data_IF_419499699436
#
_entry.id   IF_419499699436
#
_cell.length_a   1.000
_cell.length_b   1.000
_cell.length_c   1.000
_cell.angle_alpha   90.00
_cell.angle_beta   90.00
_cell.angle_gamma   90.00
#
_symmetry.space_group_name_H-M   'P 1'
#
loop_
_entity.id
_entity.type
_entity.pdbx_description
1 polymer ?
#
# COMPACT_ATOMS: atom_id res chain seq x y z
N UNK A 1 20.68 19.08 -19.44
CA UNK A 1 20.42 17.43 -19.81
C UNK A 1 21.58 16.79 -19.67
N UNK A 2 21.45 15.43 -19.18
CA UNK A 2 22.27 14.59 -18.83
C UNK A 2 22.25 14.07 -19.72
N UNK A 3 23.33 13.25 -20.63
CA UNK A 3 23.26 12.23 -21.70
C UNK A 3 22.67 10.58 -21.55
N UNK A 4 22.98 10.40 -20.22
CA UNK A 4 23.06 8.93 -19.84
C UNK A 4 21.93 8.68 -19.23
N UNK A 5 21.21 9.46 -18.23
CA UNK A 5 19.91 8.91 -17.29
C UNK A 5 19.44 10.28 -17.12
N UNK A 6 18.22 10.00 -16.92
CA UNK A 6 17.04 10.43 -16.32
C UNK A 6 17.25 11.48 -15.73
N UNK A 7 17.55 13.03 -15.71
CA UNK A 7 17.86 14.19 -14.89
C UNK A 7 16.39 15.17 -14.60
N UNK A 8 16.38 16.39 -13.37
CA UNK A 8 15.26 17.24 -13.72
C UNK A 8 14.39 18.12 -14.72
N UNK A 9 15.06 17.71 -16.00
CA UNK A 9 14.62 17.78 -16.94
C UNK A 9 13.79 17.51 -17.65
N UNK A 10 12.62 18.08 -18.04
CA UNK A 10 11.47 17.40 -19.10
C UNK A 10 11.81 16.77 -20.18
N UNK A 11 11.91 15.25 -20.50
CA UNK A 11 12.42 14.75 -21.70
C UNK A 11 10.79 14.08 -22.19
N UNK A 12 11.27 13.30 -23.34
CA UNK A 12 10.41 12.85 -24.17
C UNK A 12 10.04 11.68 -23.56
N UNK A 13 9.07 11.17 -23.91
CA UNK A 13 8.71 10.08 -23.12
C UNK A 13 9.48 8.46 -24.14
N UNK A 14 10.36 8.11 -25.24
CA UNK A 14 11.12 7.36 -25.64
C UNK A 14 12.54 7.29 -24.73
N UNK A 15 12.69 9.02 -24.98
CA UNK A 15 14.12 9.20 -24.44
C UNK A 15 14.33 8.85 -22.92
N UNK A 16 13.21 8.89 -22.22
CA UNK A 16 13.24 8.76 -20.88
C UNK A 16 13.16 7.26 -20.29
N UNK A 17 12.39 6.44 -21.80
CA UNK A 17 12.17 4.84 -21.48
C UNK A 17 13.53 4.17 -21.80
N UNK A 18 13.94 4.97 -22.38
CA UNK A 18 15.86 4.52 -22.83
C UNK A 18 16.73 4.73 -22.14
N UNK A 19 16.51 5.86 -21.30
CA UNK A 19 17.59 6.11 -20.07
C UNK A 19 17.16 4.91 -18.88
N UNK A 20 15.90 5.15 -19.02
CA UNK A 20 15.74 4.06 -17.50
C UNK A 20 15.90 2.61 -17.86
N UNK A 21 16.13 2.25 -19.14
CA UNK A 21 16.87 0.84 -19.22
C UNK A 21 18.21 1.23 -18.85
N UNK A 22 18.63 2.16 -19.22
CA UNK A 22 20.53 1.65 -19.34
C UNK A 22 20.87 1.89 -17.55
N UNK A 23 20.19 3.22 -17.13
CA UNK A 23 19.78 2.72 -15.57
C UNK A 23 19.63 1.52 -14.90
N UNK A 24 19.01 0.69 -15.45
CA UNK A 24 18.76 -0.73 -14.98
C UNK A 24 19.63 -1.66 -15.13
N UNK A 25 20.28 -1.19 -16.31
CA UNK A 25 21.57 -2.26 -16.92
C UNK A 25 22.83 -1.79 -16.28
N UNK A 26 23.13 -0.80 -15.66
CA UNK A 26 24.11 -0.18 -15.63
C UNK A 26 24.60 -0.59 -13.81
N UNK A 27 23.38 -0.41 -12.92
CA UNK A 27 22.70 -0.78 -11.59
C UNK A 27 22.44 -2.21 -11.46
N UNK A 28 22.21 -2.97 -12.63
CA UNK A 28 22.21 -4.67 -12.25
C UNK A 28 23.16 -5.51 -12.05
N UNK A 29 24.36 -4.95 -12.64
CA UNK A 29 25.92 -5.87 -12.54
C UNK A 29 26.48 -6.21 -11.56
N UNK A 30 25.89 -4.98 -9.85
CA UNK A 30 26.38 -5.63 -8.58
C UNK A 30 26.62 -7.33 -8.40
N UNK A 31 27.53 -7.35 -7.72
CA UNK A 31 27.55 -9.03 -7.07
C UNK A 31 27.42 -8.57 -5.66
N UNK A 32 26.63 -7.73 -5.35
CA UNK A 32 25.96 -7.80 -4.18
C UNK A 32 24.11 -8.31 -4.09
N UNK A 33 23.97 -9.42 -3.34
CA UNK A 33 22.71 -9.98 -2.72
C UNK A 33 21.73 -9.16 -2.34
N UNK A 34 22.25 -8.47 -1.15
CA UNK A 34 21.84 -7.22 -0.51
C UNK A 34 21.15 -5.87 -1.40
N UNK A 35 21.33 -5.81 -2.42
CA UNK A 35 21.08 -4.95 -3.51
C UNK A 35 19.98 -5.55 -4.49
N UNK A 36 18.82 -4.95 -4.21
CA UNK A 36 17.13 -5.54 -4.57
C UNK A 36 16.53 -4.92 -4.94
N UNK A 37 15.50 -5.19 -6.56
CA UNK A 37 15.09 -4.28 -7.10
C UNK A 37 13.31 -4.35 -6.17
N UNK A 38 13.11 -3.55 -5.50
CA UNK A 38 11.68 -3.79 -4.94
C UNK A 38 10.24 -3.28 -5.69
N UNK A 39 11.09 -2.80 -7.04
CA UNK A 39 10.05 -2.37 -8.02
C UNK A 39 9.75 -4.17 -9.00
N UNK A 40 10.56 -5.17 -8.88
CA UNK A 40 10.47 -5.95 -9.80
C UNK A 40 9.41 -7.14 -9.01
N UNK A 41 7.99 -7.44 -9.38
CA UNK A 41 7.10 -8.42 -9.11
C UNK A 41 6.89 -8.49 -8.00
N UNK A 42 6.24 -8.83 -6.96
CA UNK A 42 5.98 -9.28 -6.01
C UNK A 42 6.75 -8.48 -4.63
N UNK A 43 7.97 -8.52 -5.02
CA UNK A 43 9.16 -7.60 -4.04
C UNK A 43 8.41 -6.09 -3.60
N UNK A 44 7.66 -5.64 -4.66
CA UNK A 44 7.15 -4.03 -3.83
C UNK A 44 5.92 -4.24 -2.98
N UNK A 45 5.46 -5.70 -2.75
CA UNK A 45 4.66 -5.40 -1.24
C UNK A 45 5.61 -6.06 -0.20
N UNK A 46 6.81 -6.37 -0.34
CA UNK A 46 7.26 -6.29 1.03
C UNK A 46 7.03 -6.10 2.02
N UNK A 47 6.61 -6.79 3.39
CA UNK A 47 6.00 -5.60 4.52
C UNK A 47 4.79 -5.58 4.40
N UNK A 48 3.84 -5.88 3.18
CA UNK A 48 2.97 -5.03 3.60
C UNK A 48 1.64 -5.98 3.02
N UNK A 49 2.10 -7.34 3.09
CA UNK A 49 1.30 -8.82 2.80
C UNK A 49 1.99 -9.96 3.10
N UNK A 50 1.05 -10.60 3.79
CA UNK A 50 1.32 -11.74 4.15
C UNK A 50 2.40 -12.88 3.22
N UNK A 51 2.85 -13.52 3.56
CA UNK A 51 4.18 -14.83 2.94
C UNK A 51 3.59 -15.50 1.69
N UNK A 52 2.31 -15.92 2.07
CA UNK A 52 1.75 -17.05 1.00
C UNK A 52 0.51 -16.64 0.16
N UNK A 53 -0.43 -15.80 1.13
CA UNK A 53 -2.02 -15.55 0.68
C UNK A 53 -2.35 -14.27 -0.04
N UNK A 54 -0.63 -13.17 0.28
CA UNK A 54 -0.80 -12.20 -0.08
C UNK A 54 -1.60 -11.22 0.44
N UNK A 55 -2.48 -11.49 1.58
CA UNK A 55 -3.33 -10.92 1.89
C UNK A 55 -2.91 -9.66 2.92
N UNK A 56 -3.37 -8.21 2.83
CA UNK A 56 -2.71 -6.91 2.87
C UNK A 56 -2.54 -7.32 4.80
N UNK A 57 -1.52 -6.78 5.23
CA UNK A 57 -1.38 -6.48 6.90
C UNK A 57 -0.68 -5.16 7.18
N UNK A 58 -0.68 -4.71 8.14
CA UNK A 58 0.10 -3.35 9.04
C UNK A 58 0.36 -3.63 10.14
N UNK A 59 1.70 -3.18 10.55
CA UNK A 59 2.25 -3.13 11.91
C UNK A 59 1.15 -3.10 12.33
N UNK A 60 0.94 -3.46 13.57
CA UNK A 60 -0.17 -3.75 15.05
C UNK A 60 0.65 -4.27 16.20
N UNK A 61 1.54 -4.09 16.60
CA UNK A 61 1.93 -5.02 17.49
C UNK A 61 2.61 -4.06 19.18
N UNK A 62 2.33 -4.94 20.62
CA UNK A 62 2.81 -4.29 21.46
C UNK A 62 4.47 -4.68 21.44
N UNK A 63 4.91 -6.06 20.90
CA UNK A 63 5.99 -7.19 21.17
C UNK A 63 6.76 -6.32 20.34
N UNK A 64 6.67 -5.79 19.18
CA UNK A 64 7.63 -5.00 18.39
C UNK A 64 7.00 -3.29 17.55
N UNK A 65 6.75 -2.72 19.24
CA UNK A 65 5.69 -1.53 18.64
C UNK A 65 6.98 -0.67 17.46
N UNK A 66 5.55 0.36 17.23
CA UNK A 66 6.87 1.24 16.06
C UNK A 66 7.36 2.38 17.23
N UNK A 67 8.51 2.52 17.15
CA UNK A 67 9.57 3.25 18.03
C UNK A 67 9.95 4.08 16.98
N UNK A 68 10.45 5.35 18.14
CA UNK A 68 11.12 6.38 17.43
C UNK A 68 12.61 6.63 17.57
N UNK A 69 13.55 6.95 16.28
CA UNK A 69 14.90 6.99 16.08
C UNK A 69 15.00 8.00 17.03
N UNK A 70 16.87 7.72 17.61
CA UNK A 70 16.94 9.12 18.36
C UNK A 70 17.55 10.17 17.18
N UNK A 71 16.93 11.42 18.13
CA UNK A 71 17.20 12.75 17.86
C UNK A 71 18.43 13.11 16.82
N UNK A 72 19.71 12.14 16.97
CA UNK A 72 20.93 12.34 16.57
C UNK A 72 20.83 11.45 15.12
N UNK A 73 19.90 10.33 14.74
CA UNK A 73 20.25 9.52 14.00
C UNK A 73 18.98 10.11 12.95
N UNK A 74 18.32 11.40 13.18
CA UNK A 74 17.09 11.84 12.19
C UNK A 74 17.79 13.31 12.29
N UNK A 75 17.90 13.19 10.27
CA UNK A 75 17.88 14.70 10.05
C UNK A 75 16.61 15.60 10.34
N UNK A 76 15.43 15.23 10.28
CA UNK A 76 14.24 16.29 10.89
C UNK A 76 13.09 15.14 10.74
N UNK A 77 12.14 16.13 11.63
CA UNK A 77 10.50 15.45 12.34
C UNK A 77 10.68 13.88 13.25
N UNK A 78 9.66 13.91 13.27
CA UNK A 78 9.27 12.29 13.79
C UNK A 78 9.48 11.21 13.36
N UNK A 79 10.51 10.83 13.21
CA UNK A 79 11.12 9.38 12.36
C UNK A 79 10.90 8.00 13.51
N UNK A 80 10.12 7.19 12.81
CA UNK A 80 9.75 5.87 13.21
C UNK A 80 9.95 4.65 12.53
N UNK A 81 10.59 2.96 13.35
CA UNK A 81 10.25 2.25 12.92
C UNK A 81 9.76 1.15 13.15
N UNK A 82 10.16 -0.27 13.34
CA UNK A 82 9.74 -1.48 13.83
C UNK A 82 11.10 -1.05 15.43
N UNK A 83 10.88 -1.84 16.26
CA UNK A 83 11.93 -1.43 17.47
C UNK A 83 13.16 -1.85 17.16
N UNK A 84 12.88 -3.34 16.47
CA UNK A 84 14.56 -4.13 16.43
C UNK A 84 15.16 -3.59 14.98
N UNK A 85 14.43 -2.58 14.25
CA UNK A 85 14.72 -2.21 12.84
C UNK A 85 15.59 -0.85 13.59
N UNK A 86 14.62 0.10 14.34
CA UNK A 86 15.89 1.06 14.83
C UNK A 86 17.36 0.48 15.43
N UNK A 87 16.73 -0.45 16.33
CA UNK A 87 18.27 -1.12 17.16
C UNK A 87 19.17 -1.52 15.93
N UNK A 88 18.91 -1.90 15.26
CA UNK A 88 19.92 -2.62 13.60
C UNK A 88 20.66 -1.30 13.11
N UNK A 89 19.72 -0.44 12.85
CA UNK A 89 20.16 1.29 11.97
C UNK A 89 20.94 2.11 13.13
N UNK A 90 21.12 1.90 14.36
CA UNK A 90 21.48 2.57 15.54
C UNK A 90 23.23 1.58 15.22
N UNK A 91 23.23 0.62 15.50
CA UNK A 91 24.43 -0.62 15.53
C UNK A 91 25.28 0.22 14.13
N UNK A 92 24.07 0.63 13.09
CA UNK A 92 24.76 0.55 11.65
C UNK A 92 25.77 2.37 11.77
N UNK A 93 24.40 3.19 12.18
CA UNK A 93 25.40 4.48 12.63
C UNK A 93 26.32 3.96 13.14
N UNK A 94 26.85 3.74 14.11
CA UNK A 94 28.04 3.47 15.14
C UNK A 94 28.95 3.11 14.39
N UNK A 95 28.53 1.83 13.48
CA UNK A 95 29.54 1.52 12.33
C UNK A 95 30.47 2.54 11.82
N UNK A 96 29.50 3.40 10.82
CA UNK A 96 29.77 4.26 10.17
C UNK A 96 30.61 5.68 10.47
N UNK A 97 30.31 6.05 12.15
CA UNK A 97 31.17 6.47 13.09
C UNK A 97 32.46 6.21 13.18
N UNK A 98 33.01 4.76 13.25
CA UNK A 98 33.79 4.11 13.92
C UNK A 98 34.54 4.23 12.22
N UNK A 99 34.04 4.07 11.21
CA UNK A 99 34.90 4.07 9.84
C UNK A 99 34.99 5.31 9.40
N UNK A 100 34.96 6.20 10.08
CA UNK A 100 35.00 7.79 10.06
C UNK A 100 36.24 8.09 10.57
N UNK A 101 36.26 7.61 11.96
CA UNK A 101 37.37 8.06 12.82
C UNK A 101 38.61 7.29 12.20
N UNK A 102 39.07 6.31 11.67
CA UNK A 102 39.74 5.31 11.00
C UNK A 102 40.09 5.43 9.48
N UNK A 103 39.39 6.65 8.58
CA UNK A 103 39.46 7.52 7.85
C UNK A 103 39.35 6.05 6.48
N UNK A 104 38.58 4.70 6.76
CA UNK A 104 38.02 3.98 5.87
C UNK A 104 37.04 4.26 5.40
N UNK A 105 36.38 4.45 5.07
CA UNK A 105 35.71 6.07 4.07
C UNK A 105 35.85 7.42 4.36
N UNK A 106 35.10 7.81 2.92
CA UNK A 106 35.64 9.55 2.75
C UNK A 106 34.71 10.01 3.97
N UNK A 107 34.61 10.90 4.53
CA UNK A 107 34.15 11.57 5.38
C UNK A 107 33.17 13.01 4.86
N UNK A 108 33.94 13.36 3.75
CA UNK A 108 32.91 14.63 2.71
C UNK A 108 32.16 14.23 2.01
N UNK A 109 31.75 12.69 1.93
CA UNK A 109 30.52 12.25 1.22
C UNK A 109 28.94 13.04 2.07
N UNK A 110 28.25 13.51 1.45
CA UNK A 110 26.37 13.68 1.67
C UNK A 110 25.95 12.94 2.93
N UNK A 111 25.69 11.63 2.00
CA UNK A 111 24.77 10.49 2.67
C UNK A 111 25.69 9.49 3.52
N UNK A 112 26.37 8.68 3.01
CA UNK A 112 27.53 7.67 3.20
C UNK A 112 28.73 7.41 4.08
N UNK A 113 28.57 8.78 4.29
CA UNK A 113 29.89 9.28 5.63
C UNK A 113 29.19 9.25 6.88
N UNK A 114 27.98 9.25 7.17
CA UNK A 114 26.80 9.86 8.35
C UNK A 114 25.50 9.50 8.44
N UNK A 115 25.10 8.57 7.83
CA UNK A 115 23.81 8.06 7.59
C UNK A 115 22.48 9.08 8.59
N UNK A 116 21.58 9.67 8.29
CA UNK A 116 20.48 10.40 9.02
C UNK A 116 18.92 9.98 8.30
N UNK A 117 18.35 9.87 8.76
CA UNK A 117 16.95 9.48 8.85
C UNK A 117 16.20 10.59 8.51
N UNK A 118 15.52 10.75 6.96
CA UNK A 118 15.02 11.34 6.55
C UNK A 118 13.28 11.01 6.53
N UNK A 119 13.36 9.73 5.87
CA UNK A 119 11.76 9.16 5.92
C UNK A 119 11.57 7.90 6.25
N UNK A 120 10.95 7.69 6.46
CA UNK A 120 10.61 6.17 7.68
C UNK A 120 9.30 5.79 7.82
N UNK A 121 8.50 5.36 8.90
CA UNK A 121 7.45 4.74 9.16
C UNK A 121 5.90 6.12 8.70
N UNK A 122 5.30 5.36 8.18
CA UNK A 122 4.23 6.14 7.41
C UNK A 122 2.70 5.37 8.35
N UNK A 123 1.84 6.16 8.79
CA UNK A 123 0.53 5.28 9.28
C UNK A 123 -0.32 5.16 8.18
N UNK A 124 -0.40 3.65 7.86
CA UNK A 124 -1.51 3.71 6.79
C UNK A 124 -3.20 3.73 7.39
N UNK A 125 -3.64 4.06 8.15
CA UNK A 125 -4.48 4.32 8.51
C UNK A 125 -5.14 6.08 7.71
N UNK A 126 -3.86 7.06 8.51
CA UNK A 126 -4.00 8.22 8.14
C UNK A 126 -4.11 8.00 6.43
N UNK A 127 -2.77 7.58 6.02
CA UNK A 127 -2.57 7.68 4.41
C UNK A 127 -3.86 7.28 3.35
N UNK A 128 -4.29 5.97 4.08
CA UNK A 128 -6.00 5.59 3.53
C UNK A 128 -7.03 6.36 3.57
N UNK A 129 -6.98 7.15 5.06
CA UNK A 129 -8.24 7.67 5.09
C UNK A 129 -8.10 9.70 3.81
N UNK A 130 -6.80 9.57 3.74
CA UNK A 130 -6.17 10.71 2.85
C UNK A 130 -7.04 10.60 1.74
N UNK A 131 -6.61 9.22 0.99
CA UNK A 131 -6.86 8.63 -0.22
C UNK A 131 -8.49 8.63 -0.48
N UNK A 132 -8.92 8.35 0.37
CA UNK A 132 -10.75 7.79 0.52
C UNK A 132 -11.31 9.70 0.19
N UNK A 133 -10.53 10.26 1.18
CA UNK A 133 -11.45 11.25 1.43
C UNK A 133 -11.67 11.76 -0.28
N UNK A 134 -10.13 11.93 -0.73
CA UNK A 134 -10.07 12.76 -2.43
C UNK A 134 -11.09 11.78 -3.23
N UNK A 135 -11.26 10.10 -2.93
CA UNK A 135 -11.97 9.37 -4.24
C UNK A 135 -13.92 9.18 -4.12
N UNK A 136 -13.55 9.82 -2.49
CA UNK A 136 -14.85 10.17 -1.80
C UNK A 136 -15.87 11.14 -2.53
N UNK A 137 -15.04 12.18 -2.40
CA UNK A 137 -15.37 13.74 -3.29
C UNK A 137 -15.44 13.81 -4.97
N UNK A 138 -14.84 12.68 -4.96
CA UNK A 138 -14.87 12.30 -6.68
C UNK A 138 -16.23 11.89 -7.00
N UNK A 139 -16.50 10.24 -6.18
CA UNK A 139 -17.78 9.85 -6.45
C UNK A 139 -18.70 10.69 -6.12
N UNK A 140 -19.01 11.70 -5.01
CA UNK A 140 -20.03 12.04 -4.55
C UNK A 140 -20.31 13.36 -5.90
N UNK A 141 -19.23 14.22 -6.47
CA UNK A 141 -19.52 14.96 -7.90
C UNK A 141 -20.13 14.15 -8.79
N UNK A 142 -19.79 13.01 -9.20
CA UNK A 142 -20.30 11.75 -10.05
C UNK A 142 -21.45 11.51 -9.80
N UNK A 143 -22.07 11.32 -8.91
CA UNK A 143 -23.68 10.79 -8.54
C UNK A 143 -24.37 12.00 -8.45
N UNK A 144 -23.66 13.75 -8.10
CA UNK A 144 -24.76 14.35 -8.18
C UNK A 144 -24.60 15.17 -9.33
N UNK A 145 -23.78 14.82 -10.86
CA UNK A 145 -23.58 14.81 -11.88
C UNK A 145 -24.75 14.47 -12.65
N UNK A 146 -24.97 13.12 -12.16
CA UNK A 146 -25.94 12.22 -12.86
C UNK A 146 -27.57 12.14 -12.16
N UNK A 147 -27.80 13.61 -11.37
CA UNK A 147 -28.85 13.83 -10.95
C UNK A 147 -29.54 12.25 -10.39
N UNK A 148 -28.52 11.78 -9.45
CA UNK A 148 -29.17 10.24 -9.10
C UNK A 148 -30.59 10.53 -7.64
N UNK A 149 -31.65 9.92 -8.45
CA UNK A 149 -32.18 9.68 -7.81
C UNK A 149 -32.53 8.53 -6.75
N UNK A 150 -31.80 9.33 -5.44
CA UNK A 150 -31.53 8.50 -4.72
C UNK A 150 -33.04 8.47 -3.27
N UNK A 151 -33.51 7.80 -3.10
CA UNK A 151 -34.99 7.15 -2.48
C UNK A 151 -34.40 6.81 -0.91
N UNK A 152 -33.65 6.25 -1.20
CA UNK A 152 -32.87 5.24 -0.12
C UNK A 152 -31.53 4.49 -0.53
N UNK A 153 -31.34 4.11 0.81
CA UNK A 153 -29.91 3.23 0.63
C UNK A 153 -29.64 2.09 0.15
N UNK A 154 -30.74 1.46 -0.82
CA UNK A 154 -30.66 0.50 -1.75
C UNK A 154 -30.44 1.09 -2.94
N UNK A 155 -31.10 2.04 -3.02
CA UNK A 155 -31.18 2.94 -4.47
C UNK A 155 -29.66 3.64 -4.46
N UNK A 156 -28.99 3.95 -3.33
CA UNK A 156 -27.41 4.67 -3.26
C UNK A 156 -26.66 3.26 -3.81
N UNK A 157 -26.57 2.51 -3.37
CA UNK A 157 -25.50 1.35 -3.52
C UNK A 157 -25.58 1.18 -5.21
N UNK A 158 -27.06 0.86 -5.32
CA UNK A 158 -27.00 0.30 -6.93
C UNK A 158 -26.96 1.30 -7.94
N UNK A 159 -26.68 2.54 -7.26
CA UNK A 159 -26.31 4.03 -8.15
C UNK A 159 -24.47 3.83 -8.18
N UNK A 160 -24.10 3.59 -6.85
CA UNK A 160 -22.53 4.01 -6.65
C UNK A 160 -21.99 2.64 -7.01
N UNK A 161 -22.13 1.22 -6.82
CA UNK A 161 -21.94 0.16 -7.34
C UNK A 161 -21.22 0.23 -9.26
N UNK A 162 -21.99 0.29 -10.12
CA UNK A 162 -21.36 0.48 -11.65
C UNK A 162 -19.89 1.84 -11.56
N UNK A 163 -19.96 2.93 -10.61
CA UNK A 163 -19.14 3.68 -10.57
C UNK A 163 -17.68 3.06 -10.40
N UNK A 164 -17.99 2.19 -8.98
CA UNK A 164 -17.02 1.91 -8.04
C UNK A 164 -16.35 0.33 -9.37
N UNK A 165 -16.77 -0.32 -10.25
CA UNK A 165 -16.61 -1.44 -10.40
C UNK A 165 -15.82 -0.99 -11.68
N UNK A 166 -16.02 0.95 -12.60
CA UNK A 166 -15.34 1.07 -13.24
C UNK A 166 -13.67 1.70 -12.77
N UNK A 167 -14.00 2.11 -11.38
CA UNK A 167 -12.67 2.84 -11.14
C UNK A 167 -11.99 2.46 -10.15
N UNK A 168 -12.39 1.30 -9.12
CA UNK A 168 -11.94 0.74 -8.01
C UNK A 168 -10.47 0.28 -8.61
N UNK A 169 -10.47 -0.55 -9.20
CA UNK A 169 -8.88 -1.24 -10.04
C UNK A 169 -8.03 -0.04 -9.71
N UNK A 170 -8.32 0.88 -10.49
CA UNK A 170 -7.23 2.24 -10.98
C UNK A 170 -7.34 2.98 -9.41
N UNK A 171 -8.18 2.81 -8.58
CA UNK A 171 -8.37 3.92 -7.09
C UNK A 171 -8.95 3.00 -6.29
N UNK A 172 -8.13 2.48 -5.65
CA UNK A 172 -8.44 1.27 -4.35
C UNK A 172 -9.82 2.46 -3.08
N UNK A 173 -10.85 1.42 -3.02
CA UNK A 173 -11.82 2.06 -2.03
C UNK A 173 -11.49 1.67 -0.59
N UNK A 174 -11.26 0.00 -1.10
CA UNK A 174 -11.17 -0.60 0.68
C UNK A 174 -9.71 -0.62 0.92
N UNK A 175 -9.55 -0.82 2.29
CA UNK A 175 -8.25 -0.24 3.00
C UNK A 175 -6.87 -1.42 2.55
N UNK A 176 -7.92 -2.64 2.50
CA UNK A 176 -6.71 -3.81 2.12
C UNK A 176 -6.30 -3.60 0.65
N UNK A 177 -7.31 -3.44 -0.18
CA UNK A 177 -6.84 -3.04 -1.56
C UNK A 177 -5.72 -1.68 -1.45
N UNK A 178 -5.66 -0.58 -1.15
CA UNK A 178 -4.72 0.56 -0.90
C UNK A 178 -4.00 0.08 -0.28
N UNK A 179 -3.83 -1.00 0.76
CA UNK A 179 -2.34 -1.42 1.25
C UNK A 179 -1.55 -2.06 0.09
N UNK A 180 -2.49 -2.77 -0.26
CA UNK A 180 -2.04 -3.52 -1.80
C UNK A 180 -1.49 -3.05 -3.04
N UNK A 181 -2.01 -1.89 -3.40
CA UNK A 181 -1.78 -0.91 -4.54
C UNK A 181 -0.12 0.08 -4.50
N UNK A 182 0.00 0.85 -5.59
CA UNK A 182 1.34 1.70 -5.66
C UNK A 182 0.83 3.24 -5.20
N UNK A 183 -0.44 3.63 -4.17
CA UNK A 183 -0.59 4.70 -3.80
C UNK A 183 -0.37 4.12 -1.85
N UNK A 184 -0.22 2.96 -1.49
CA UNK A 184 0.24 2.85 -0.31
C UNK A 184 2.03 2.63 -0.48
N UNK A 185 2.51 3.37 0.07
CA UNK A 185 4.10 3.32 -0.03
C UNK A 185 4.53 1.76 0.88
N UNK A 186 5.71 1.27 0.94
CA UNK A 186 6.49 0.10 1.57
C UNK A 186 7.22 0.73 2.73
N UNK A 187 6.93 2.32 3.07
CA UNK A 187 7.13 2.62 4.42
C UNK A 187 6.28 2.21 5.42
N UNK A 188 4.70 1.95 5.21
CA UNK A 188 3.99 2.04 6.08
C UNK A 188 3.98 0.09 7.20
N UNK A 189 5.28 -0.76 6.69
CA UNK A 189 5.46 -1.85 6.96
C UNK A 189 6.52 -1.40 8.46
N UNK A 190 6.45 -0.47 8.45
CA UNK A 190 7.56 0.16 9.82
C UNK A 190 9.13 -1.03 9.51
N UNK A 191 9.31 -1.65 8.13
CA UNK A 191 10.61 -2.12 8.11
C UNK A 191 11.65 -1.12 7.45
N UNK A 192 11.20 0.23 6.94
CA UNK A 192 12.33 1.20 5.93
C UNK A 192 12.44 1.87 6.57
N UNK A 193 13.67 2.05 5.99
CA UNK A 193 14.49 3.69 6.21
C UNK A 193 15.15 4.16 5.16
N UNK A 194 14.70 5.55 5.16
CA UNK A 194 15.27 6.46 3.77
C UNK A 194 16.18 7.67 4.77
N UNK A 195 17.72 7.00 3.86
CA UNK A 195 18.88 7.97 4.66
C UNK A 195 18.98 9.20 3.66
N UNK A 196 17.87 9.76 2.84
CA UNK A 196 18.22 10.70 1.67
C UNK A 196 17.02 11.72 1.27
N UNK A 197 16.92 12.80 1.45
CA UNK A 197 15.26 13.71 0.48
C UNK A 197 15.51 13.35 -1.05
N UNK A 198 15.83 12.55 -2.05
CA UNK A 198 15.95 13.16 -3.04
C UNK A 198 15.05 12.53 -4.34
N UNK A 199 15.03 13.13 -5.61
CA UNK A 199 13.70 12.70 -5.89
C UNK A 199 13.81 11.18 -6.38
N UNK A 200 13.23 10.01 -6.52
CA UNK A 200 13.40 9.18 -6.79
C UNK A 200 13.20 8.82 -8.36
N UNK A 201 13.37 9.97 -9.23
CA UNK A 201 12.79 9.98 -10.43
C UNK A 201 14.13 10.60 -11.24
N UNK A 202 14.62 11.44 -10.37
CA UNK A 202 15.93 11.81 -11.20
C UNK A 202 17.20 10.78 -10.95
N UNK A 203 17.42 9.78 -12.02
CA UNK A 203 18.38 8.83 -12.10
C UNK A 203 20.00 9.36 -12.25
N UNK A 204 20.67 10.29 -12.51
CA UNK A 204 21.77 10.90 -12.71
C UNK A 204 21.67 11.33 -11.00
N UNK A 205 20.81 11.96 -10.15
CA UNK A 205 21.41 12.27 -8.83
C UNK A 205 21.31 10.90 -8.41
N UNK A 206 21.00 9.72 -8.48
CA UNK A 206 20.98 8.12 -7.93
C UNK A 206 22.24 7.99 -8.15
N UNK A 207 23.04 8.12 -9.40
CA UNK A 207 24.07 7.41 -9.65
C UNK A 207 25.31 8.73 -8.87
N UNK A 208 25.71 9.76 -9.39
CA UNK A 208 26.33 10.32 -8.39
C UNK A 208 26.41 10.64 -7.32
N UNK A 209 24.99 10.66 -6.49
CA UNK A 209 25.37 11.06 -4.86
C UNK A 209 25.52 9.51 -4.18
N UNK A 210 24.94 8.25 -5.22
CA UNK A 210 24.79 7.01 -4.03
C UNK A 210 26.10 5.79 -4.85
N UNK A 211 25.71 5.58 -6.12
CA UNK A 211 26.83 4.84 -7.11
C UNK A 211 27.68 5.02 -7.19
N UNK A 212 28.46 6.56 -7.72
CA UNK A 212 29.75 6.72 -7.86
C UNK A 212 30.33 7.66 -6.57
N UNK A 213 29.55 6.73 -5.22
CA UNK A 213 29.99 7.42 -4.26
C UNK A 213 31.53 6.07 -3.33
N UNK A 214 32.50 6.93 -3.32
CA UNK A 214 33.44 6.71 -3.03
C UNK A 214 33.83 5.24 -1.75
N UNK A 215 31.87 5.40 -0.98
CA UNK A 215 31.65 4.91 0.11
C UNK A 215 30.75 3.97 0.30
N UNK A 216 30.34 3.84 -1.81
CA UNK A 216 29.27 2.80 -1.61
C UNK A 216 29.63 1.37 -1.55
N UNK A 217 30.56 0.60 -1.58
CA UNK A 217 31.01 -0.45 -1.32
C UNK A 217 30.83 -1.02 0.13
N UNK A 218 31.64 0.31 0.99
CA UNK A 218 31.27 0.13 2.59
C UNK A 218 29.80 0.00 2.97
N UNK A 219 28.86 0.79 2.29
CA UNK A 219 27.51 0.71 2.64
C UNK A 219 26.72 -0.22 2.24
N UNK A 220 26.53 -0.43 1.42
CA UNK A 220 26.47 -2.34 0.72
C UNK A 220 27.14 -3.43 2.16
N UNK A 221 28.15 -3.11 2.31
CA UNK A 221 28.68 -4.29 3.03
C UNK A 221 28.43 -4.27 4.26
N UNK A 222 27.88 -3.02 4.95
CA UNK A 222 27.19 -2.43 6.47
C UNK A 222 26.23 -2.95 6.30
N UNK A 223 25.36 -2.23 5.36
CA UNK A 223 24.19 -2.67 5.41
C UNK A 223 23.61 -4.33 5.71
N UNK A 224 24.09 -5.25 4.56
CA UNK A 224 24.15 -6.67 4.63
C UNK A 224 24.53 -6.75 5.84
N UNK A 225 25.70 -6.33 7.09
CA UNK A 225 25.92 -6.96 8.08
C UNK A 225 24.96 -6.58 9.38
N UNK A 226 24.57 -5.67 8.97
CA UNK A 226 23.15 -5.32 9.82
C UNK A 226 22.18 -5.40 9.74
N UNK A 227 21.79 -6.54 8.57
CA UNK A 227 20.78 -7.16 8.26
C UNK A 227 19.60 -6.41 7.18
N UNK A 228 19.94 -5.39 6.52
CA UNK A 228 19.79 -4.43 5.61
C UNK A 228 19.85 -4.74 4.12
N UNK A 229 18.72 -5.26 3.57
CA UNK A 229 19.30 -4.36 1.88
C UNK A 229 18.79 -3.61 1.67
N UNK A 230 19.39 -2.76 0.30
CA UNK A 230 19.16 -1.51 -0.35
C UNK A 230 18.29 -1.91 -1.57
N UNK A 231 17.62 -0.80 -1.39
CA UNK A 231 16.36 -0.89 -3.01
C UNK A 231 17.44 -0.32 -3.92
N UNK A 232 17.68 -0.73 -5.20
CA UNK A 232 18.17 -0.62 -6.50
C UNK A 232 17.61 0.96 -7.11
N UNK A 233 16.60 0.83 -6.74
CA UNK A 233 15.59 2.26 -7.80
C UNK A 233 15.93 3.03 -6.77
N UNK A 234 16.28 2.95 -5.59
CA UNK A 234 16.01 4.14 -4.76
C UNK A 234 17.09 4.04 -3.64
N UNK A 235 18.38 4.39 -4.06
CA UNK A 235 19.62 3.97 -3.80
C UNK A 235 20.02 4.30 -1.97
N UNK A 236 19.45 4.84 -1.58
CA UNK A 236 18.78 5.59 -0.07
C UNK A 236 18.13 5.05 0.65
N UNK A 237 16.93 3.98 -0.04
CA UNK A 237 15.84 3.03 0.53
C UNK A 237 16.71 1.80 1.67
N UNK A 238 17.18 1.98 2.32
CA UNK A 238 17.01 0.80 2.91
C UNK A 238 15.85 -0.27 3.97
N UNK A 239 15.96 -1.10 3.93
CA UNK A 239 14.67 -2.52 3.58
C UNK A 239 15.30 -3.69 5.02
N UNK A 240 14.24 -3.81 6.02
CA UNK A 240 15.10 -4.89 7.12
C UNK A 240 14.73 -6.00 6.40
N UNK A 241 15.72 -6.69 5.81
CA UNK A 241 15.52 -8.11 5.72
C UNK A 241 15.31 -9.26 7.16
N UNK A 242 13.52 -9.22 6.91
CA UNK A 242 13.34 -9.67 8.07
C UNK A 242 13.75 -11.45 8.08
N UNK A 243 14.62 -11.72 7.25
CA UNK A 243 14.79 -13.42 6.70
C UNK A 243 16.19 -14.07 6.80
N UNK A 244 16.90 -12.22 7.23
CA UNK A 244 18.46 -12.20 7.08
C UNK A 244 18.88 -12.45 8.91
N UNK A 245 19.64 -13.97 9.29
CA UNK A 245 20.02 -13.94 10.50
C UNK A 245 20.62 -12.61 10.99
N UNK A 246 21.37 -11.78 10.81
CA UNK A 246 21.77 -10.63 11.19
C UNK A 246 20.69 -9.56 11.69
N UNK A 247 19.50 -9.51 11.30
CA UNK A 247 18.24 -9.04 11.45
C UNK A 247 17.31 -9.66 12.28
N UNK A 248 17.16 -10.69 12.48
CA UNK A 248 16.60 -11.95 13.13
C UNK A 248 17.52 -12.02 14.60
N UNK A 249 19.02 -11.70 14.90
CA UNK A 249 19.28 -11.04 15.86
C UNK A 249 18.81 -10.08 16.61
N UNK A 250 18.84 -9.36 16.30
CA UNK A 250 17.65 -7.77 16.38
C UNK A 250 16.80 -8.11 17.26
N UNK A 251 15.83 -8.65 16.10
CA UNK A 251 14.75 -9.55 16.71
C UNK A 251 14.60 -10.38 17.88
N UNK A 252 15.03 -10.97 17.97
CA UNK A 252 15.26 -12.21 19.52
C UNK A 252 15.14 -11.02 20.35
N UNK A 253 15.59 -9.92 20.67
CA UNK A 253 15.68 -9.71 21.90
C UNK A 253 13.79 -8.66 22.28
N UNK A 254 13.36 -8.87 21.62
CA UNK A 254 12.13 -9.25 21.71
C UNK A 254 11.46 -10.12 21.72
N UNK A 255 11.81 -11.53 21.36
CA UNK A 255 10.96 -12.80 21.52
C UNK A 255 10.77 -12.96 19.91
N UNK A 256 11.57 -12.50 19.18
CA UNK A 256 10.86 -13.23 17.78
C UNK A 256 11.97 -13.81 16.94
N UNK A 257 12.18 -14.82 17.33
CA UNK A 257 13.48 -15.59 16.20
C UNK A 257 13.15 -16.41 15.02
N UNK A 258 11.79 -15.67 14.19
CA UNK A 258 12.11 -16.31 13.30
C UNK A 258 10.92 -15.34 11.87
N UNK A 259 10.96 -15.51 10.65
CA UNK A 259 10.25 -14.42 9.95
C UNK A 259 8.81 -14.51 10.23
N UNK A 260 8.45 -15.88 10.60
CA UNK A 260 7.13 -16.36 10.73
C UNK A 260 6.26 -15.74 11.94
N UNK A 261 7.53 -15.65 13.19
CA UNK A 261 7.10 -14.92 14.16
C UNK A 261 6.84 -13.52 14.52
N UNK A 262 7.92 -12.94 13.33
CA UNK A 262 7.68 -11.44 12.66
C UNK A 262 6.51 -11.47 12.53
N UNK A 263 6.12 -11.76 10.66
CA UNK A 263 4.69 -11.76 10.39
C UNK A 263 3.62 -11.78 10.92
N UNK A 264 3.27 -12.92 11.68
CA UNK A 264 2.30 -13.01 13.03
C UNK A 264 2.27 -12.28 14.42
N UNK A 265 2.63 -11.86 14.93
CA UNK A 265 3.67 -11.11 15.95
C UNK A 265 3.66 -10.03 16.16
N UNK A 266 3.47 -9.25 15.29
CA UNK A 266 4.23 -7.50 14.54
C UNK A 266 2.91 -7.35 13.75
N UNK A 267 2.47 -8.05 12.84
CA UNK A 267 1.77 -7.90 11.67
C UNK A 267 -0.06 -8.34 12.17
N UNK A 268 -0.62 -7.19 11.49
CA UNK A 268 -2.28 -7.76 11.84
C UNK A 268 -3.09 -7.44 10.55
N UNK A 269 -3.49 -8.70 9.92
CA UNK A 269 -4.51 -8.37 8.34
C UNK A 269 -5.06 -7.09 8.52
N UNK A 270 -5.17 -6.52 7.50
CA UNK A 270 -5.96 -4.95 7.20
C UNK A 270 -7.63 -5.23 7.60
N UNK A 271 -8.03 -6.31 6.59
CA UNK A 271 -9.90 -6.82 6.73
C UNK A 271 -10.68 -6.98 8.31
N UNK A 272 -9.34 -7.29 9.16
CA UNK A 272 -10.07 -7.57 10.24
C UNK A 272 -9.95 -6.58 11.52
N UNK A 273 -9.14 -5.35 11.11
CA UNK A 273 -9.59 -4.25 11.29
C UNK A 273 -10.63 -3.12 11.09
N UNK A 274 -11.17 -3.08 9.56
CA UNK A 274 -11.68 -2.83 8.49
C UNK A 274 -12.78 -2.82 8.36
N UNK A 275 -13.36 -4.00 8.66
CA UNK A 275 -14.96 -4.39 8.24
C UNK A 275 -15.97 -3.02 8.68
N UNK A 276 -16.15 -2.82 10.11
CA UNK A 276 -16.54 -1.74 10.60
C UNK A 276 -16.83 -0.67 10.09
N UNK A 277 -15.39 -0.09 9.67
CA UNK A 277 -15.39 1.03 8.76
C UNK A 277 -15.79 1.35 7.70
N UNK A 278 -15.63 0.12 7.17
CA UNK A 278 -16.41 -0.03 5.53
C UNK A 278 -17.83 0.09 5.80
N UNK A 279 -18.74 -0.55 6.92
CA UNK A 279 -19.96 0.05 6.74
C UNK A 279 -20.24 1.68 7.30
N UNK A 280 -19.61 1.85 7.91
CA UNK A 280 -19.38 3.32 8.26
C UNK A 280 -19.42 4.33 6.83
N UNK A 281 -18.20 4.00 6.26
CA UNK A 281 -17.98 4.65 5.40
C UNK A 281 -19.24 4.42 4.54
N UNK A 282 -19.98 3.63 3.93
CA UNK A 282 -21.36 3.85 3.41
C UNK A 282 -22.19 4.41 3.87
N UNK A 283 -22.38 4.48 5.06
CA UNK A 283 -22.99 5.26 5.86
C UNK A 283 -22.77 6.70 5.88
N UNK A 284 -21.81 7.43 5.76
CA UNK A 284 -21.32 8.88 5.48
C UNK A 284 -21.48 9.01 4.23
N UNK A 285 -21.01 7.73 2.89
CA UNK A 285 -21.71 8.35 1.27
C UNK A 285 -22.64 8.62 1.30
N UNK A 286 -23.95 7.54 1.93
CA UNK A 286 -25.02 7.80 1.39
C UNK A 286 -25.91 9.47 1.72
N UNK A 287 -25.45 9.58 3.47
CA UNK A 287 -25.40 11.04 4.04
C UNK A 287 -24.98 11.83 3.45
N UNK A 288 -24.34 11.91 2.63
CA UNK A 288 -23.59 12.89 1.59
C UNK A 288 -24.13 13.22 0.32
N UNK A 289 -24.37 12.20 -0.04
CA UNK A 289 -24.66 11.92 -1.87
C UNK A 289 -26.55 11.97 -2.06
N UNK A 290 -26.62 12.20 -0.67
CA UNK A 290 -28.72 12.19 -0.78
C UNK A 290 -28.95 13.53 -0.97
N UNK A 291 -29.61 14.04 -1.78
CA UNK A 291 -30.80 15.13 -1.89
C UNK A 291 -31.79 15.08 -0.69
N UNK A 292 -31.98 16.72 -0.68
CA UNK A 292 -32.89 17.33 0.68
C UNK A 292 -34.10 17.01 -0.23
N UNK A 293 -34.62 17.07 -1.13
CA UNK A 293 -35.80 16.95 -1.85
C UNK A 293 -35.57 16.01 -3.36
N UNK A 294 -36.14 14.99 -3.85
CA UNK A 294 -36.36 14.98 -5.20
C UNK A 294 -37.42 14.97 -5.87
N UNK A 295 -37.51 16.01 -7.34
CA UNK A 295 -38.78 16.44 -7.69
C UNK A 295 -38.65 15.61 -9.11
N UNK A 296 -39.77 15.11 -9.19
CA UNK A 296 -40.32 13.97 -10.48
C UNK A 296 -41.80 15.27 -11.03
N UNK A 297 -41.24 15.34 -12.49
CA UNK A 297 -42.70 16.06 -13.14
C UNK A 297 -43.81 14.46 -13.34
N UNK A 298 -44.83 15.00 -12.95
CA UNK A 298 -45.96 14.41 -13.21
C UNK A 298 -46.95 14.92 -14.39
N UNK A 299 -46.58 13.82 -15.25
CA UNK A 299 -47.28 14.28 -16.85
C UNK A 299 -49.07 13.45 -16.27
N UNK A 300 -49.91 14.88 -16.29
CA UNK A 300 -51.43 14.92 -16.60
C UNK A 300 -51.99 14.67 -17.34
N UNK A 301 -52.95 13.94 -18.09
CA UNK A 301 -53.22 14.04 -19.22
C UNK A 301 -54.19 15.46 -18.66
N UNK A 302 -54.32 16.82 -19.43
CA UNK A 302 -55.56 17.52 -19.59
C UNK A 302 -54.70 18.39 -18.05
N UNK A 303 -53.93 19.22 -17.61
CA UNK A 303 -53.62 19.52 -16.26
C UNK A 303 -52.27 20.37 -16.10
N UNK A 304 -52.37 21.39 -16.12
CA UNK A 304 -51.24 21.77 -15.69
C UNK A 304 -49.56 21.05 -14.97
N UNK A 305 -48.70 20.85 -15.58
CA UNK A 305 -47.54 19.78 -15.00
C UNK A 305 -47.70 20.00 -13.40
N UNK A 306 -47.47 18.55 -12.86
CA UNK A 306 -47.43 19.13 -11.32
C UNK A 306 -46.27 18.15 -10.53
N UNK A 307 -45.40 18.66 -9.70
CA UNK A 307 -44.43 18.30 -9.58
C UNK A 307 -44.78 17.19 -8.00
N UNK A 308 -44.15 16.11 -8.31
CA UNK A 308 -43.95 15.26 -7.53
C UNK A 308 -42.55 15.66 -6.42
N UNK A 309 -42.92 16.21 -5.29
CA UNK A 309 -41.50 15.92 -4.09
C UNK A 309 -41.57 14.61 -3.11
N UNK A 310 -40.58 14.04 -3.39
CA UNK A 310 -40.00 12.88 -2.50
C UNK A 310 -39.22 13.39 -1.74
N UNK A 311 -39.17 12.94 -0.20
CA UNK A 311 -37.99 13.28 0.27
C UNK A 311 -37.25 12.20 0.82
N UNK A 312 -36.02 11.84 0.68
CA UNK A 312 -35.24 10.77 0.75
C UNK A 312 -35.38 10.12 2.02
N UNK A 313 -35.56 8.92 2.24
CA UNK A 313 -35.24 8.56 3.79
C UNK A 313 -33.88 8.68 4.23
N UNK A 314 -34.24 9.33 5.73
CA UNK A 314 -32.95 9.70 6.56
C UNK A 314 -33.12 8.33 7.59
N UNK A 315 -31.66 7.60 8.12
CA UNK A 315 -31.87 7.06 9.22
C UNK A 315 -30.65 7.83 9.98
N UNK A 316 -31.13 7.31 11.58
CA UNK A 316 -30.22 7.55 12.29
C UNK A 316 -28.87 6.59 11.87
N UNK A 317 -28.07 6.45 13.12
CA UNK A 317 -26.98 5.19 12.59
C UNK A 317 -27.05 4.07 13.29
N UNK A 318 -27.86 4.04 14.50
CA UNK A 318 -28.52 3.02 15.10
C UNK A 318 -29.70 2.16 13.94
N UNK A 319 -30.68 2.90 13.66
CA UNK A 319 -31.86 2.53 12.31
C UNK A 319 -31.30 1.88 11.18
N UNK A 320 -29.89 2.48 11.07
CA UNK A 320 -29.54 1.83 9.38
C UNK A 320 -28.77 0.81 9.53
N UNK A 321 -28.09 0.58 10.85
CA UNK A 321 -27.38 -0.35 11.43
C UNK A 321 -27.87 -1.95 11.52
N UNK A 322 -29.57 -1.52 12.46
CA UNK A 322 -30.29 -2.50 12.54
C UNK A 322 -31.03 -3.24 10.84
N UNK A 323 -30.99 -2.16 10.01
CA UNK A 323 -31.84 -2.18 8.99
C UNK A 323 -30.76 -2.85 7.79
N UNK A 324 -29.61 -2.91 7.62
CA UNK A 324 -28.59 -3.35 6.91
C UNK A 324 -27.58 -3.83 7.92
N UNK A 325 -27.94 -5.35 8.08
CA UNK A 325 -26.66 -6.93 9.08
C UNK A 325 -25.91 -6.54 7.80
N UNK A 326 -25.01 -7.03 9.12
CA UNK A 326 -23.40 -7.52 8.96
C UNK A 326 -23.47 -7.92 7.75
N UNK A 327 -24.22 -9.24 7.31
CA UNK A 327 -24.04 -10.12 6.17
C UNK A 327 -24.62 -9.40 4.63
N UNK A 328 -25.32 -7.72 4.71
CA UNK A 328 -25.38 -7.22 3.88
C UNK A 328 -24.28 -6.46 3.11
N UNK A 329 -23.56 -6.14 4.57
CA UNK A 329 -22.08 -5.50 4.23
C UNK A 329 -21.18 -6.14 3.50
N UNK A 330 -21.36 -7.47 4.19
CA UNK A 330 -20.43 -8.23 3.75
C UNK A 330 -20.58 -8.96 1.88
N UNK A 331 -21.84 -8.99 2.04
CA UNK A 331 -22.33 -9.22 0.18
C UNK A 331 -21.05 -8.35 -0.46
N UNK A 332 -21.94 -6.82 -0.13
CA UNK A 332 -21.07 -5.18 -0.80
C UNK A 332 -19.86 -5.42 -0.50
N UNK A 333 -19.16 -5.52 0.62
CA UNK A 333 -17.91 -5.75 0.34
C UNK A 333 -17.16 -6.95 -0.61
N UNK A 334 -17.73 -8.17 -0.54
CA UNK A 334 -17.15 -8.95 -1.56
C UNK A 334 -16.62 -8.62 -2.66
N UNK A 335 -18.40 -8.07 -3.39
CA UNK A 335 -18.19 -7.66 -4.27
C UNK A 335 -17.32 -6.28 -4.99
N UNK A 336 -17.11 -5.44 -3.73
CA UNK A 336 -16.35 -4.74 -4.01
C UNK A 336 -14.81 -4.70 -4.36
N UNK A 337 -14.52 -5.69 -2.79
CA UNK A 337 -12.91 -6.28 -3.12
C UNK A 337 -13.13 -7.38 -5.04
N UNK A 338 -13.54 -7.69 -5.33
CA UNK A 338 -13.68 -8.52 -6.28
C UNK A 338 -13.28 -7.15 -7.93
N UNK A 339 -14.00 -6.23 -7.91
CA UNK A 339 -13.84 -4.87 -8.60
C UNK A 339 -12.35 -4.39 -8.47
N UNK A 340 -11.81 -4.36 -7.56
CA UNK A 340 -9.97 -3.77 -6.91
C UNK A 340 -9.40 -5.17 -7.37
N UNK A 341 -9.89 -6.57 -7.52
CA UNK A 341 -8.43 -7.07 -7.43
C UNK A 341 -8.65 -7.82 -9.14
N UNK A 342 -7.06 -8.06 -9.74
CA UNK A 342 -7.24 -8.68 -10.92
C UNK A 342 -7.16 -9.80 -11.43
N UNK A 343 -7.92 -10.48 -10.44
CA UNK A 343 -7.93 -12.07 -10.31
C UNK A 343 -9.32 -12.36 -10.89
N UNK A 344 -9.03 -13.17 -12.41
CA UNK A 344 -9.82 -13.86 -13.27
C UNK A 344 -10.90 -14.58 -12.16
N UNK A 345 -11.98 -14.51 -12.13
CA UNK A 345 -13.24 -14.55 -11.58
C UNK A 345 -14.30 -14.82 -12.71
N UNK A 346 -14.94 -15.48 -12.88
CA UNK A 346 -16.45 -15.56 -13.78
C UNK A 346 -17.26 -15.37 -12.37
N UNK A 347 -18.27 -14.51 -13.23
CA UNK A 347 -19.58 -13.84 -12.23
C UNK A 347 -19.98 -15.04 -11.76
N UNK A 348 -20.12 -16.43 -11.85
CA UNK A 348 -20.50 -17.41 -11.08
C UNK A 348 -19.94 -17.68 -10.13
N UNK A 349 -18.75 -17.76 -10.53
CA UNK A 349 -17.60 -18.06 -9.24
C UNK A 349 -17.29 -16.90 -8.41
N UNK A 350 -17.50 -15.92 -8.16
CA UNK A 350 -17.75 -14.72 -7.51
C UNK A 350 -18.84 -14.94 -6.55
N UNK A 351 -20.15 -15.15 -7.74
CA UNK A 351 -21.32 -15.69 -6.39
C UNK A 351 -21.14 -16.45 -5.87
N UNK A 352 -20.81 -17.92 -6.09
CA UNK A 352 -20.42 -18.88 -5.39
C UNK A 352 -19.35 -18.23 -4.33
N UNK A 353 -18.09 -18.21 -4.61
CA UNK A 353 -17.60 -17.68 -3.64
C UNK A 353 -18.16 -16.49 -2.39
N UNK A 354 -19.19 -15.68 -2.82
CA UNK A 354 -20.03 -14.41 -1.82
C UNK A 354 -20.98 -15.53 -1.07
N UNK A 355 -21.40 -16.06 -1.89
CA UNK A 355 -22.32 -17.53 -0.99
C UNK A 355 -21.78 -18.21 -0.10
N UNK A 356 -20.92 -18.99 -0.17
CA UNK A 356 -20.12 -19.66 0.75
C UNK A 356 -19.50 -18.71 1.51
N UNK A 357 -18.97 -17.38 1.72
CA UNK A 357 -18.26 -16.35 2.78
C UNK A 357 -19.84 -15.88 3.74
N UNK A 358 -21.02 -15.47 2.79
CA UNK A 358 -21.88 -15.39 3.67
C UNK A 358 -22.60 -16.45 4.67
N UNK A 359 -22.54 -17.73 4.43
CA UNK A 359 -22.93 -19.06 4.98
C UNK A 359 -22.12 -18.83 5.93
N UNK A 360 -20.54 -19.22 5.84
CA UNK A 360 -19.54 -19.41 6.72
C UNK A 360 -19.89 -17.98 8.10
N UNK A 361 -20.16 -16.72 7.75
CA UNK A 361 -20.59 -15.79 8.12
C UNK A 361 -21.64 -15.71 9.33
N UNK A 362 -22.41 -16.49 8.86
CA UNK A 362 -23.38 -16.72 10.28
C UNK A 362 -23.08 -17.49 10.99
N UNK A 363 -22.32 -17.58 11.39
CA UNK A 363 -21.41 -19.04 12.61
C UNK A 363 -19.95 -17.66 12.79
N UNK A 364 -19.08 -17.26 12.08
CA UNK A 364 -18.31 -16.76 12.39
C UNK A 364 -17.96 -15.56 11.09
N UNK A 365 -18.05 -14.67 11.66
CA UNK A 365 -18.07 -13.29 10.48
C UNK A 365 -16.81 -13.11 10.33
N UNK A 366 -15.52 -13.23 11.41
CA UNK A 366 -14.02 -13.12 11.27
C UNK A 366 -13.38 -13.98 10.49
N UNK A 367 -14.25 -15.58 10.23
CA UNK A 367 -13.22 -16.33 9.61
C UNK A 367 -13.96 -16.97 8.18
N UNK A 368 -15.12 -15.75 8.13
CA UNK A 368 -15.55 -15.64 6.44
C UNK A 368 -14.94 -14.34 5.98
N UNK A 369 -14.43 -13.51 6.61
CA UNK A 369 -13.53 -12.49 6.33
C UNK A 369 -11.98 -13.11 5.87
N UNK A 370 -11.54 -13.39 6.81
CA UNK A 370 -10.61 -14.24 6.90
C UNK A 370 -9.83 -15.44 5.77
N UNK A 371 -11.21 -16.22 5.27
CA UNK A 371 -11.27 -16.91 4.06
C UNK A 371 -11.73 -16.40 2.68
N UNK A 372 -12.27 -15.58 2.90
CA UNK A 372 -12.62 -14.51 1.54
C UNK A 372 -11.37 -14.02 1.25
N UNK A 373 -10.46 -13.13 1.63
CA UNK A 373 -9.15 -12.36 1.23
C UNK A 373 -8.21 -13.72 1.00
N UNK A 374 -8.27 -14.53 1.86
CA UNK A 374 -7.20 -15.70 1.04
C UNK A 374 -7.73 -16.29 -0.15
N UNK A 375 -9.16 -16.53 -0.63
CA UNK A 375 -9.07 -16.81 -1.92
C UNK A 375 -8.71 -16.05 -2.58
N UNK A 376 -9.44 -14.53 -2.30
CA UNK A 376 -9.40 -13.36 -3.56
C UNK A 376 -8.08 -13.08 -3.72
N UNK A 377 -6.66 -12.96 -2.77
CA UNK A 377 -5.30 -12.77 -2.94
C UNK A 377 -5.20 -13.75 -3.39
N UNK A 378 -4.41 -13.66 -4.19
CA UNK A 378 -3.35 -14.43 -5.38
C UNK A 378 -2.38 -13.53 -5.65
N UNK A 379 -1.23 -14.63 -5.47
CA UNK A 379 0.37 -14.17 -6.12
C UNK A 379 0.72 -13.67 -7.43
N UNK A 380 -0.20 -14.41 -8.17
CA UNK A 380 0.61 -15.14 -9.78
C UNK A 380 -0.31 -14.03 -10.87
N UNK A 381 -1.37 -13.61 -10.70
CA UNK A 381 -2.57 -13.64 -11.96
C UNK A 381 -2.62 -11.90 -11.99
N UNK A 382 -1.40 -11.20 -12.13
CA UNK A 382 -1.35 -9.95 -12.54
C UNK A 382 -0.60 -9.41 -13.33
N UNK A 383 -0.49 -8.19 -14.19
CA UNK A 383 0.27 -8.15 -14.97
C UNK A 383 1.59 -7.24 -14.44
N UNK A 384 2.90 -7.77 -14.41
CA UNK A 384 4.35 -7.42 -13.67
C UNK A 384 4.24 -8.45 -12.45
N UNK A 385 3.30 -9.25 -12.37
CA UNK A 385 3.90 -10.55 -11.52
C UNK A 385 5.56 -11.70 -11.66
N UNK A 386 5.60 -12.15 -11.22
CA UNK A 386 6.73 -13.29 -11.60
C UNK A 386 6.26 -14.23 -12.74
N UNK A 387 5.03 -14.45 -11.88
CA UNK A 387 4.46 -15.49 -12.82
C UNK A 387 4.04 -15.09 -14.06
N UNK A 388 3.73 -14.07 -14.42
CA UNK A 388 3.43 -13.09 -15.49
C UNK A 388 4.62 -13.12 -17.12
N UNK A 389 5.65 -12.33 -16.19
CA UNK A 389 7.03 -12.35 -16.18
C UNK A 389 7.45 -13.73 -17.07
N UNK A 390 7.56 -14.79 -16.38
CA UNK A 390 8.19 -15.59 -16.19
C UNK A 390 7.17 -16.75 -18.14
N UNK A 391 5.97 -16.23 -18.34
CA UNK A 391 5.09 -17.17 -19.58
C UNK A 391 5.61 -16.20 -20.25
N UNK A 392 5.93 -14.60 -20.03
CA UNK A 392 5.60 -13.89 -21.40
C UNK A 392 7.28 -14.27 -22.29
N UNK A 393 8.28 -14.62 -21.00
CA UNK A 393 9.63 -15.41 -21.34
C UNK A 393 9.37 -16.42 -22.23
N UNK A 394 8.66 -17.39 -21.65
CA UNK A 394 8.46 -18.85 -22.08
C UNK A 394 8.25 -18.29 -24.11
N UNK A 395 6.59 -17.27 -23.89
CA UNK A 395 6.16 -17.21 -25.01
C UNK A 395 7.27 -16.20 -26.44
N UNK A 396 8.38 -16.13 -26.01
CA UNK A 396 9.25 -15.50 -26.59
C UNK A 396 10.78 -16.35 -27.14
N UNK A 397 10.76 -17.60 -26.15
CA UNK A 397 11.15 -18.32 -26.73
C UNK A 397 10.74 -19.87 -28.19
#
# INVERSE_FOLDING_TARGET
MSFYYVGKDAEGTEQTFSKRLMYRADTAGSSYTNLVDFNFAEKHLYGRVTKFHFVPMIPQSIIAPITKLHSIEVAGGNQAALNFVVDAFRKLVQQFAKAGLTNSINPADPFLSNPKVFKSYLDPTRLYSEHLTTYKTTLTALLNMHKANIVNFDQFVLKILPFLEKSARKNPFTMPAFVKSTYCPINVSGLVIEIADLDPNDDEQKIEQFYQSLNWEFYLNACRSYGFMVDRMIPWRIVADIGSVSMLEYAAAYGLTSTDQILKGVYTKVHSLYFQTFKKTFYNLYHQARNEYLYEPIDCPNTVATIKITVPQSYSKEAFFEKYSDLYFLNLYCKIRFFEEESQFSESEQNYIIDDCIELAQHDLTKALDSFENILNKPFDYRGSLGYISSRFDEQL
#
